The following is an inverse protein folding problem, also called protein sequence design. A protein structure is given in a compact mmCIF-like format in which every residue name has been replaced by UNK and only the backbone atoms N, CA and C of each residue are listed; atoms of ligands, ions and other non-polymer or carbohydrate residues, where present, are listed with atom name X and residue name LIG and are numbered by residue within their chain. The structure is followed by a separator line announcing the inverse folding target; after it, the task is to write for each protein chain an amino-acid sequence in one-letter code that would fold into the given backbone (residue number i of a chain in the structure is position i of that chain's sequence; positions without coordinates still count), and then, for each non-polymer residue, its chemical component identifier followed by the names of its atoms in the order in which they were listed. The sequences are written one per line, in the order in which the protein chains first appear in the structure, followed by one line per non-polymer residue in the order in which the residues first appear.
data_IF_625319944122
#
_entry.id   IF_625319944122
#
_cell.length_a   1.000
_cell.length_b   1.000
_cell.length_c   1.000
_cell.angle_alpha   90.00
_cell.angle_beta   90.00
_cell.angle_gamma   90.00
#
_symmetry.space_group_name_H-M   'P 1'
#
loop_
_entity.id
_entity.type
_entity.pdbx_description
1 polymer ?
#
# COMPACT_ATOMS: atom_id res chain seq x y z
N UNK A 1 -1.37 -17.46 9.63
CA UNK A 1 -1.92 -16.26 9.91
C UNK A 1 -3.10 -16.40 9.30
N UNK A 2 -3.59 -17.01 8.64
CA UNK A 2 -5.34 -16.75 8.10
C UNK A 2 -5.83 -16.69 9.31
N UNK A 3 -5.75 -17.81 9.89
CA UNK A 3 -6.27 -18.08 12.10
C UNK A 3 -6.46 -16.81 12.25
N UNK A 4 -5.29 -16.49 12.55
CA UNK A 4 -5.32 -15.02 13.41
C UNK A 4 -6.01 -13.77 13.31
N UNK A 5 -5.74 -13.44 12.05
CA UNK A 5 -6.51 -12.79 11.26
C UNK A 5 -8.08 -12.43 11.39
N UNK A 6 -8.37 -13.61 11.27
CA UNK A 6 -9.95 -13.57 11.03
C UNK A 6 -10.32 -14.46 12.56
N UNK A 7 -9.38 -14.69 13.67
CA UNK A 7 -10.08 -14.40 15.34
C UNK A 7 -9.84 -12.95 15.77
N UNK A 8 -8.61 -12.52 15.17
CA UNK A 8 -9.05 -10.83 15.59
C UNK A 8 -10.47 -10.05 14.87
N UNK A 9 -10.74 -10.70 13.46
CA UNK A 9 -12.22 -10.31 12.76
C UNK A 9 -13.08 -10.40 13.41
N UNK A 10 -13.34 -11.99 14.07
CA UNK A 10 -14.14 -12.23 14.72
C UNK A 10 -14.28 -11.74 15.99
N UNK A 11 -13.40 -11.57 16.78
CA UNK A 11 -13.41 -11.01 18.05
C UNK A 11 -14.19 -8.58 17.81
N UNK A 12 -13.63 -8.17 17.04
CA UNK A 12 -14.22 -7.36 16.40
C UNK A 12 -15.72 -7.70 16.00
N UNK A 13 -16.23 -8.02 15.14
CA UNK A 13 -17.39 -8.62 15.03
C UNK A 13 -18.53 -8.98 16.13
N UNK A 14 -17.79 -9.79 17.44
CA UNK A 14 -18.40 -9.81 18.17
C UNK A 14 -18.90 -8.56 19.29
N UNK A 15 -17.99 -7.58 19.22
CA UNK A 15 -18.03 -6.36 19.71
C UNK A 15 -18.45 -5.25 19.02
N UNK A 16 -19.28 -5.64 18.34
CA UNK A 16 -19.56 -4.27 17.05
C UNK A 16 -18.86 -3.40 17.18
N UNK A 17 -17.13 -3.79 16.61
CA UNK A 17 -16.67 -2.78 16.32
C UNK A 17 -15.76 -2.80 15.11
N UNK A 18 -15.14 -1.87 14.43
CA UNK A 18 -13.86 -1.85 13.32
C UNK A 18 -13.09 -3.08 13.42
N UNK A 19 -12.39 -4.05 12.76
CA UNK A 19 -11.17 -4.54 12.63
C UNK A 19 -10.02 -3.09 12.63
N UNK A 20 -8.79 -3.17 13.54
CA UNK A 20 -8.25 -2.13 13.51
C UNK A 20 -6.97 -2.11 11.99
N UNK A 21 -6.49 -0.97 11.77
CA UNK A 21 -5.83 -0.94 10.60
C UNK A 21 -4.39 -1.02 11.28
N UNK A 22 -3.84 -2.49 10.99
CA UNK A 22 -2.62 -2.67 11.17
C UNK A 22 -1.95 -2.61 9.97
N UNK A 23 -0.31 -1.92 9.83
CA UNK A 23 0.54 -1.77 9.08
C UNK A 23 1.78 -3.06 8.75
N UNK A 24 1.77 -3.38 10.14
CA UNK A 24 3.48 -4.48 10.72
C UNK A 24 2.87 -5.66 11.42
N UNK A 25 2.79 -6.60 11.26
CA UNK A 25 2.49 -7.80 12.32
C UNK A 25 3.56 -9.15 12.33
N UNK A 26 3.84 -8.71 13.52
CA UNK A 26 4.86 -9.48 13.98
C UNK A 26 4.76 -11.06 14.77
N UNK A 27 5.46 -11.90 14.36
CA UNK A 27 4.61 -13.34 15.01
C UNK A 27 5.36 -14.14 15.15
N UNK A 28 6.16 -13.81 16.61
CA UNK A 28 6.69 -14.05 17.35
C UNK A 28 6.31 -15.93 17.66
N UNK A 29 7.48 -16.36 18.84
CA UNK A 29 7.13 -17.94 19.14
C UNK A 29 5.85 -18.56 19.91
N UNK A 30 5.43 -17.23 20.68
CA UNK A 30 4.40 -17.35 22.03
C UNK A 30 3.29 -16.01 21.33
N UNK A 31 3.67 -15.03 21.15
CA UNK A 31 2.61 -13.90 20.84
C UNK A 31 2.62 -13.36 19.49
N UNK A 32 1.64 -12.87 19.18
CA UNK A 32 1.65 -12.06 17.74
C UNK A 32 1.19 -10.65 18.38
N UNK A 33 1.95 -9.72 17.62
CA UNK A 33 1.80 -8.30 17.61
C UNK A 33 1.54 -7.64 16.63
N UNK A 34 0.39 -6.48 16.71
CA UNK A 34 -0.57 -5.75 15.56
C UNK A 34 0.50 -4.62 15.65
N UNK A 35 1.29 -3.67 14.77
CA UNK A 35 1.56 -2.19 14.85
C UNK A 35 0.72 -1.61 13.61
N UNK A 36 -0.28 -0.82 14.67
CA UNK A 36 -1.55 -0.21 14.40
C UNK A 36 -1.02 1.12 14.08
N UNK A 37 -1.47 1.88 12.55
CA UNK A 37 -1.39 3.00 11.75
C UNK A 37 -2.18 3.98 13.07
N UNK A 38 -3.18 3.62 13.96
CA UNK A 38 -3.80 5.02 14.27
C UNK A 38 -3.90 4.28 15.90
N UNK A 39 -3.36 5.19 16.87
CA UNK A 39 -3.66 4.50 18.35
C UNK A 39 -4.86 3.85 18.56
N UNK A 40 -5.04 2.67 19.23
CA UNK A 40 -6.08 2.33 19.97
C UNK A 40 -6.13 1.64 21.59
N UNK A 41 -6.26 2.17 22.51
CA UNK A 41 -6.06 1.53 23.80
C UNK A 41 -7.27 0.36 23.98
N UNK A 42 -8.33 0.08 23.04
CA UNK A 42 -9.18 -0.77 23.68
C UNK A 42 -9.28 -1.84 22.92
N UNK A 43 -8.55 -2.52 22.93
CA UNK A 43 -8.44 -3.86 22.18
C UNK A 43 -9.35 -5.18 22.46
N UNK A 44 -10.13 -5.99 21.52
CA UNK A 44 -11.12 -6.69 22.01
C UNK A 44 -10.46 -8.03 22.89
N UNK A 45 -11.47 -8.61 23.31
CA UNK A 45 -10.80 -10.00 23.98
C UNK A 45 -10.02 -10.57 23.36
N UNK A 46 -8.92 -10.87 24.52
CA UNK A 46 -7.76 -11.81 23.86
C UNK A 46 -6.55 -10.85 23.12
N UNK A 47 -6.48 -9.66 23.24
CA UNK A 47 -5.36 -8.84 22.96
C UNK A 47 -5.20 -7.84 24.46
N UNK A 48 -3.75 -7.20 24.03
CA UNK A 48 -3.71 -6.31 25.52
C UNK A 48 -3.20 -4.78 24.39
N UNK A 49 -3.10 -3.83 24.33
CA UNK A 49 -2.91 -2.53 24.32
C UNK A 49 -1.14 -2.55 25.10
N UNK A 50 -0.30 -1.96 24.04
CA UNK A 50 0.42 -0.93 24.61
C UNK A 50 0.59 -0.19 25.27
N UNK A 51 1.54 1.36 26.28
CA UNK A 51 1.15 2.10 26.59
C UNK A 51 0.50 2.93 25.63
N UNK A 52 1.02 3.02 24.29
CA UNK A 52 1.06 4.17 23.53
C UNK A 52 -0.12 3.90 22.25
N UNK A 53 -1.11 2.85 22.91
CA UNK A 53 -1.97 2.53 22.33
C UNK A 53 -1.56 1.78 20.32
N UNK A 54 -0.20 2.02 20.13
CA UNK A 54 -0.30 1.62 18.73
C UNK A 54 0.57 0.29 18.33
N UNK A 55 0.80 -0.55 19.32
CA UNK A 55 0.98 -1.57 19.44
C UNK A 55 0.04 -2.43 20.54
N UNK A 56 -0.85 -3.64 19.92
CA UNK A 56 -1.33 -4.59 20.15
C UNK A 56 -0.71 -6.22 19.99
N UNK A 57 -1.01 -6.54 21.29
CA UNK A 57 -0.21 -7.99 21.75
C UNK A 57 -1.41 -9.12 22.08
N UNK A 58 -0.84 -10.06 22.04
CA UNK A 58 -1.93 -11.24 22.22
C UNK A 58 -1.60 -12.85 22.22
N UNK A 59 -1.37 -13.97 23.05
CA UNK A 59 -1.04 -15.07 23.03
C UNK A 59 -1.00 -16.01 21.84
N UNK A 60 -0.61 -16.16 21.40
CA UNK A 60 -0.47 -17.31 19.84
C UNK A 60 -0.97 -18.40 20.22
N UNK A 61 -0.78 -19.36 20.99
CA UNK A 61 -1.79 -20.16 21.73
C UNK A 61 -3.14 -20.00 21.72
N UNK A 62 -3.55 -18.83 22.91
CA UNK A 62 -4.73 -18.89 22.67
C UNK A 62 -5.70 -18.15 21.50
N UNK A 63 -5.06 -17.34 20.37
CA UNK A 63 -5.69 -17.06 19.10
C UNK A 63 -6.06 -18.89 18.54
N UNK A 64 -4.83 -19.37 18.55
CA UNK A 64 -4.44 -20.71 17.72
C UNK A 64 -6.46 -21.06 18.34
N UNK A 65 -6.37 -21.37 19.75
CA UNK A 65 -7.47 -21.96 20.28
C UNK A 65 -9.03 -21.32 20.00
N UNK A 66 -8.95 -20.32 20.11
CA UNK A 66 -9.62 -19.38 19.39
C UNK A 66 -10.87 -19.94 18.47
N UNK A 67 -12.54 -19.34 18.49
CA UNK A 67 -13.28 -19.60 17.57
C UNK A 67 -13.25 -18.83 16.73
N UNK A 68 -13.98 -19.34 14.95
CA UNK A 68 -13.59 -18.05 13.90
C UNK A 68 -15.35 -18.19 13.49
N UNK A 69 -16.03 -17.06 13.20
CA UNK A 69 -17.19 -17.73 12.75
C UNK A 69 -16.99 -17.53 11.17
N UNK A 70 -17.77 -18.17 10.51
CA UNK A 70 -17.69 -18.99 9.45
C UNK A 70 -18.18 -18.13 7.92
N UNK A 71 -18.42 -16.57 8.19
CA UNK A 71 -18.61 -15.58 7.48
C UNK A 71 -18.20 -14.63 7.65
N UNK A 72 -16.58 -14.41 7.59
CA UNK A 72 -16.09 -13.20 7.46
C UNK A 72 -15.16 -13.12 6.41
N UNK A 73 -15.32 -11.45 5.95
CA UNK A 73 -14.49 -11.08 4.82
C UNK A 73 -13.18 -10.96 5.39
N UNK A 74 -11.94 -11.17 4.55
CA UNK A 74 -10.35 -11.00 5.23
C UNK A 74 -10.02 -9.46 5.09
N UNK A 75 -9.55 -9.31 7.17
CA UNK A 75 -9.22 -8.09 7.51
C UNK A 75 -8.02 -7.80 6.35
N UNK A 76 -7.29 -8.42 6.33
CA UNK A 76 -5.94 -7.95 5.81
C UNK A 76 -5.45 -8.85 4.66
N UNK A 77 -6.09 -8.81 3.55
CA UNK A 77 -5.96 -9.66 2.25
C UNK A 77 -4.36 -9.30 1.31
N UNK A 78 -3.92 -8.07 1.67
CA UNK A 78 -2.59 -7.71 1.31
C UNK A 78 -1.27 -7.97 2.30
N UNK A 79 -1.42 -9.29 2.83
CA UNK A 79 -0.42 -9.56 3.76
C UNK A 79 0.43 -10.25 3.23
N UNK A 80 1.74 -9.50 3.46
CA UNK A 80 2.98 -10.11 2.39
C UNK A 80 4.50 -10.31 3.64
N UNK A 81 5.16 -11.35 3.18
CA UNK A 81 6.35 -12.09 4.22
C UNK A 81 7.08 -11.02 4.21
N UNK A 82 7.85 -10.06 4.76
CA UNK A 82 8.78 -9.15 5.09
C UNK A 82 10.09 -10.12 5.36
N UNK A 83 10.26 -10.88 6.42
CA UNK A 83 11.20 -11.54 6.77
C UNK A 83 11.33 -11.75 8.60
N UNK A 84 12.27 -12.03 9.01
CA UNK A 84 12.53 -12.08 10.44
C UNK A 84 13.45 -11.01 11.30
N UNK A 85 12.75 -10.74 12.41
CA UNK A 85 13.43 -9.94 13.47
C UNK A 85 14.07 -10.86 15.09
N UNK A 86 14.23 -10.19 15.71
CA UNK A 86 15.00 -10.95 17.29
C UNK A 86 13.40 -11.09 17.43
N UNK A 87 12.58 -10.22 17.27
CA UNK A 87 10.92 -10.48 17.99
C UNK A 87 10.13 -11.54 17.29
N UNK A 88 10.47 -11.51 16.41
CA UNK A 88 9.81 -12.93 15.27
C UNK A 88 9.58 -12.76 14.03
N UNK A 89 8.63 -13.35 12.83
CA UNK A 89 8.61 -13.20 11.92
C UNK A 89 7.71 -12.41 11.35
N UNK A 90 7.87 -11.06 10.75
CA UNK A 90 7.32 -9.88 10.25
C UNK A 90 6.93 -9.96 8.94
N UNK A 91 4.90 -9.61 9.08
CA UNK A 91 4.00 -9.33 7.96
C UNK A 91 3.78 -8.35 7.53
N UNK A 92 4.03 -7.55 6.44
CA UNK A 92 3.93 -6.42 6.12
C UNK A 92 2.10 -6.18 5.43
N UNK A 93 1.56 -5.28 5.94
CA UNK A 93 0.66 -4.81 4.94
C UNK A 93 0.41 -3.69 3.71
N UNK A 94 0.15 -4.82 2.99
CA UNK A 94 0.55 -3.21 1.56
C UNK A 94 -0.90 -2.70 1.49
N UNK A 95 -1.69 -3.15 1.84
CA UNK A 95 -2.98 -2.14 1.84
C UNK A 95 -2.88 -0.98 2.57
N UNK A 96 -2.34 -0.88 3.47
CA UNK A 96 -1.98 0.54 4.12
C UNK A 96 -0.98 1.62 3.77
N UNK A 97 -0.78 1.37 2.81
CA UNK A 97 0.41 2.17 2.18
C UNK A 97 -0.75 3.75 0.88
N UNK A 98 -1.57 3.01 0.05
CA UNK A 98 -2.17 4.14 -0.36
C UNK A 98 -1.17 5.16 -1.15
N UNK A 99 -0.06 4.56 -1.45
CA UNK A 99 0.92 5.26 -2.52
C UNK A 99 1.61 3.70 -2.61
N UNK A 100 2.62 4.75 -3.36
CA UNK A 100 3.90 3.75 -4.08
C UNK A 100 5.32 3.24 -2.95
N UNK A 101 5.49 2.62 -2.89
CA UNK A 101 5.92 1.66 -1.94
C UNK A 101 7.44 1.32 -3.01
N UNK A 102 8.76 1.99 -2.67
CA UNK A 102 9.78 2.11 -3.20
C UNK A 102 11.16 0.83 -2.66
N UNK A 103 11.03 0.12 -3.36
CA UNK A 103 12.46 -0.91 -2.87
C UNK A 103 13.53 -0.41 -3.46
N UNK A 104 14.69 0.06 -2.62
CA UNK A 104 15.31 0.37 -3.02
C UNK A 104 17.23 -0.28 -2.47
N UNK A 105 18.38 0.07 -3.44
CA UNK A 105 19.62 -0.53 -2.69
C UNK A 105 19.74 -2.09 -3.99
N UNK A 106 19.99 -2.97 -3.56
CA UNK A 106 20.64 -4.17 -4.17
C UNK A 106 19.19 -4.64 -4.81
N UNK A 107 19.56 -4.50 -6.01
CA UNK A 107 18.58 -5.19 -7.19
C UNK A 107 18.29 -6.46 -7.14
N UNK A 108 19.05 -7.41 -6.89
CA UNK A 108 18.58 -8.30 -6.80
C UNK A 108 18.11 -9.65 -5.95
N UNK A 109 18.11 -8.75 -4.38
CA UNK A 109 17.08 -8.80 -3.34
C UNK A 109 16.30 -8.46 -3.20
N UNK A 110 15.75 -6.78 -3.87
CA UNK A 110 14.96 -6.06 -4.40
C UNK A 110 13.82 -7.00 -5.07
N UNK A 111 14.36 -7.45 -5.93
CA UNK A 111 13.37 -8.60 -7.07
C UNK A 111 13.02 -9.62 -5.98
N UNK A 112 13.86 -10.63 -5.73
CA UNK A 112 14.42 -11.47 -4.77
C UNK A 112 12.78 -10.98 -3.93
N UNK A 113 12.78 -9.92 -3.37
CA UNK A 113 11.63 -9.99 -2.30
C UNK A 113 10.28 -9.87 -2.79
N UNK A 114 9.98 -8.76 -4.15
CA UNK A 114 8.53 -8.62 -4.49
C UNK A 114 8.34 -9.75 -5.75
N UNK A 115 9.48 -10.74 -5.96
CA UNK A 115 9.16 -12.18 -6.34
C UNK A 115 8.62 -13.25 -5.15
N UNK A 116 8.55 -13.38 -3.66
CA UNK A 116 8.30 -13.72 -2.82
C UNK A 116 6.48 -13.20 -2.46
N UNK A 117 7.09 -11.81 -2.59
CA UNK A 117 5.36 -10.90 -2.04
C UNK A 117 4.20 -11.65 -3.33
N UNK A 118 4.55 -11.30 -4.67
CA UNK A 118 3.96 -12.24 -5.83
C UNK A 118 3.86 -13.92 -5.10
N UNK A 119 4.16 -14.79 -4.48
CA UNK A 119 3.70 -15.84 -4.20
C UNK A 119 2.90 -16.17 -3.79
N UNK A 120 3.47 -15.18 -2.26
CA UNK A 120 2.42 -15.24 -0.94
C UNK A 120 1.02 -14.23 -1.53
N UNK A 121 0.82 -13.58 -2.35
CA UNK A 121 -0.18 -13.08 -2.63
C UNK A 121 -0.99 -13.88 -3.48
N UNK A 122 -0.66 -14.76 -4.11
CA UNK A 122 -1.46 -15.91 -5.37
C UNK A 122 -1.41 -17.20 -4.74
N UNK A 123 -1.06 -17.52 -3.79
CA UNK A 123 -0.98 -18.84 -2.89
C UNK A 123 -2.08 -18.74 -1.74
N UNK A 124 -1.45 -17.41 -1.09
CA UNK A 124 -2.44 -17.82 0.41
C UNK A 124 -3.96 -17.53 0.53
N UNK A 125 -4.36 -18.31 1.75
CA UNK A 125 -5.64 -18.21 1.55
C UNK A 125 -6.63 -17.02 2.13
N UNK A 126 -5.57 -16.15 2.42
CA UNK A 126 -6.18 -14.68 2.69
C UNK A 126 -6.35 -13.92 1.55
N UNK A 127 -5.32 -14.17 0.78
CA UNK A 127 -4.99 -12.88 -0.70
C UNK A 127 -6.04 -13.90 -2.08
N UNK A 128 -6.95 -14.43 -1.49
CA UNK A 128 -8.16 -15.40 -2.60
C UNK A 128 -8.57 -13.72 -3.68
N UNK A 129 -8.93 -12.67 -3.72
CA UNK A 129 -9.57 -11.79 -3.98
C UNK A 129 -8.65 -10.75 -4.45
N UNK A 130 -7.14 -11.02 -3.73
CA UNK A 130 -6.26 -9.83 -4.47
C UNK A 130 -5.64 -10.60 -6.12
N UNK A 131 -5.21 -9.19 -6.92
CA UNK A 131 -5.31 -9.27 -8.03
C UNK A 131 -3.73 -8.84 -8.13
N UNK A 132 -3.48 -9.18 -8.61
CA UNK A 132 -1.29 -9.03 -8.80
C UNK A 132 -1.13 -8.69 -10.23
N UNK A 133 -0.86 -7.93 -10.41
CA UNK A 133 -0.12 -7.46 -11.67
C UNK A 133 1.28 -6.85 -11.45
N UNK A 134 2.20 -7.85 -12.41
CA UNK A 134 3.56 -7.26 -12.95
C UNK A 134 3.95 -7.19 -13.90
N UNK A 135 4.81 -6.02 -13.84
CA UNK A 135 4.91 -4.97 -15.09
C UNK A 135 6.72 -5.01 -14.98
N UNK A 136 7.40 -5.44 -16.35
CA UNK A 136 9.02 -5.57 -16.50
C UNK A 136 9.25 -6.72 -15.69
N UNK A 137 8.97 -7.76 -15.41
CA UNK A 137 9.00 -8.64 -15.09
C UNK A 137 9.32 -9.86 -15.59
N UNK A 138 10.43 -10.53 -15.72
CA UNK A 138 10.56 -11.50 -16.92
C UNK A 138 9.78 -13.06 -16.60
N UNK A 139 9.08 -13.65 -17.33
CA UNK A 139 7.94 -14.73 -17.38
C UNK A 139 8.96 -15.83 -15.92
N UNK A 140 8.08 -16.31 -15.24
CA UNK A 140 9.10 -17.14 -14.45
C UNK A 140 7.52 -18.12 -14.50
N UNK A 141 8.06 -19.93 -14.83
CA UNK A 141 7.07 -20.74 -14.36
C UNK A 141 6.38 -21.29 -13.69
N UNK A 142 6.40 -20.51 -12.50
CA UNK A 142 5.50 -20.53 -11.43
C UNK A 142 3.93 -19.85 -11.49
N UNK A 143 3.94 -18.88 -12.37
CA UNK A 143 3.11 -17.63 -12.14
C UNK A 143 1.83 -17.58 -12.87
N UNK A 144 1.90 -18.27 -13.75
CA UNK A 144 0.76 -18.32 -14.57
C UNK A 144 -0.93 -18.49 -13.63
N UNK A 145 -0.92 -18.43 -12.83
CA UNK A 145 -2.60 -19.03 -12.18
C UNK A 145 -2.91 -18.08 -11.12
N UNK A 146 -2.43 -16.69 -11.35
CA UNK A 146 -3.35 -15.43 -10.30
C UNK A 146 -2.40 -13.90 -11.02
N UNK A 147 -1.34 -13.93 -11.80
CA UNK A 147 -1.06 -12.65 -11.97
C UNK A 147 -1.26 -12.26 -13.71
N UNK A 148 -0.89 -11.20 -13.62
CA UNK A 148 -0.85 -10.86 -15.16
C UNK A 148 0.37 -10.28 -15.30
N UNK A 149 0.83 -10.73 -16.32
CA UNK A 149 2.58 -9.94 -16.35
C UNK A 149 2.38 -9.19 -17.85
N UNK A 150 3.13 -8.13 -17.66
CA UNK A 150 3.20 -7.33 -19.01
C UNK A 150 4.07 -6.83 -18.89
N UNK A 151 4.86 -6.08 -20.26
CA UNK A 151 6.15 -5.71 -20.24
C UNK A 151 6.02 -4.38 -20.24
N UNK A 152 4.71 -3.73 -20.22
CA UNK A 152 4.43 -1.94 -19.98
C UNK A 152 3.09 -1.87 -19.47
N UNK A 153 3.06 -0.80 -18.41
CA UNK A 153 1.78 -0.93 -17.60
C UNK A 153 0.70 -0.84 -18.61
N UNK A 154 0.66 0.17 -19.67
CA UNK A 154 -0.46 0.17 -20.71
C UNK A 154 -0.89 -0.99 -20.84
N UNK A 155 -0.29 -2.09 -21.14
CA UNK A 155 -0.65 -3.47 -21.23
C UNK A 155 -1.11 -4.15 -20.31
N UNK A 156 -1.34 -3.47 -19.13
CA UNK A 156 -2.09 -3.98 -18.11
C UNK A 156 -3.15 -2.99 -17.84
N UNK A 157 -3.73 -1.84 -18.53
CA UNK A 157 -4.45 -1.10 -18.27
C UNK A 157 -5.65 -1.57 -17.61
N UNK A 158 -6.50 -2.59 -18.91
CA UNK A 158 -7.78 -3.24 -18.61
C UNK A 158 -7.65 -4.05 -17.41
N UNK A 159 -6.87 -4.98 -16.69
CA UNK A 159 -7.03 -5.36 -15.27
C UNK A 159 -6.72 -4.32 -14.05
N UNK A 160 -6.08 -3.29 -14.61
CA UNK A 160 -5.68 -1.97 -13.59
C UNK A 160 -6.65 -1.22 -13.03
N UNK A 161 -8.02 -1.29 -14.57
CA UNK A 161 -9.57 -0.52 -14.14
C UNK A 161 -10.44 -1.87 -13.83
N UNK A 162 -9.79 -2.48 -13.52
CA UNK A 162 -10.96 -3.42 -11.95
C UNK A 162 -11.20 -2.80 -10.47
N UNK A 163 -12.14 -2.25 -10.29
CA UNK A 163 -12.85 -2.04 -9.49
C UNK A 163 -12.45 -2.71 -7.83
N UNK A 164 -11.89 -3.89 -7.50
CA UNK A 164 -11.82 -4.10 -6.23
C UNK A 164 -10.13 -4.23 -6.08
N UNK A 165 -9.58 -4.17 -7.20
CA UNK A 165 -7.99 -3.86 -7.25
C UNK A 165 -6.97 -4.75 -6.72
N UNK A 166 -5.86 -4.48 -5.98
CA UNK A 166 -4.82 -5.52 -5.88
C UNK A 166 -3.69 -4.64 -5.54
N UNK A 167 -2.67 -5.71 -6.14
CA UNK A 167 -1.21 -4.93 -6.05
C UNK A 167 -0.51 -4.73 -7.59
N UNK A 168 -0.06 -3.69 -7.94
CA UNK A 168 0.71 -4.21 -8.84
C UNK A 168 2.63 -3.77 -8.75
N UNK A 169 3.12 -4.74 -9.00
CA UNK A 169 4.56 -4.94 -8.77
C UNK A 169 5.38 -4.29 -10.26
N UNK A 170 6.28 -3.73 -9.96
CA UNK A 170 7.55 -2.53 -10.94
C UNK A 170 8.50 -3.31 -10.86
N UNK A 171 9.47 -3.70 -11.96
CA UNK A 171 10.72 -4.33 -11.80
C UNK A 171 11.74 -3.17 -12.03
N UNK A 172 11.02 -2.17 -12.19
CA UNK A 172 11.68 -0.91 -12.42
C UNK A 172 11.18 0.28 -12.66
N UNK A 173 11.47 1.26 -12.38
CA UNK A 173 11.60 2.59 -12.72
C UNK A 173 10.29 2.87 -13.86
N UNK A 174 9.11 3.61 -13.67
CA UNK A 174 7.98 3.73 -14.92
C UNK A 174 8.68 4.78 -15.93
N UNK A 175 8.91 4.75 -16.92
CA UNK A 175 9.38 5.98 -18.03
C UNK A 175 7.70 6.41 -18.89
N UNK A 176 7.79 7.83 -19.44
CA UNK A 176 7.14 8.17 -20.60
C UNK A 176 5.40 7.56 -19.90
N UNK A 177 5.04 7.34 -20.57
CA UNK A 177 3.16 7.16 -20.02
C UNK A 177 2.80 6.28 -19.05
N UNK A 178 3.78 5.44 -19.14
CA UNK A 178 3.38 4.06 -17.72
C UNK A 178 4.08 5.02 -16.50
N UNK A 179 4.95 6.02 -16.17
CA UNK A 179 5.21 6.92 -15.00
C UNK A 179 3.49 7.63 -14.36
N UNK A 180 3.01 8.04 -15.56
CA UNK A 180 1.90 8.85 -15.18
C UNK A 180 0.32 7.92 -14.71
N UNK A 181 0.40 6.95 -15.54
CA UNK A 181 -0.63 5.69 -15.45
C UNK A 181 -0.33 5.38 -13.32
N UNK A 182 1.07 4.57 -13.52
CA UNK A 182 1.57 4.03 -11.96
C UNK A 182 1.58 5.55 -10.70
N UNK A 183 1.57 6.72 -11.12
CA UNK A 183 0.95 7.93 -9.98
C UNK A 183 -0.66 7.97 -9.78
N UNK A 184 -1.36 7.53 -10.84
CA UNK A 184 -2.81 7.70 -10.80
C UNK A 184 -3.11 6.95 -10.25
N UNK A 185 -2.83 5.01 -10.45
CA UNK A 185 -2.87 4.05 -9.88
C UNK A 185 -2.76 4.33 -8.18
N UNK A 186 -1.91 4.58 -7.80
CA UNK A 186 -1.40 4.80 -6.45
C UNK A 186 -2.18 6.01 -5.95
N UNK A 187 -2.83 7.24 -6.49
CA UNK A 187 -3.59 7.90 -5.92
C UNK A 187 -5.22 7.51 -5.78
N UNK A 188 -4.81 6.50 -6.03
CA UNK A 188 -6.32 5.86 -6.07
C UNK A 188 -7.43 6.49 -4.52
N UNK A 189 -8.19 6.77 -4.43
CA UNK A 189 -8.77 7.83 -2.90
C UNK A 189 -9.14 6.38 -2.07
N UNK A 190 -9.80 5.65 -2.83
CA UNK A 190 -9.75 4.33 -2.08
C UNK A 190 -8.99 3.06 -1.46
N UNK A 191 -7.78 3.58 -1.99
CA UNK A 191 -6.71 2.70 -2.02
C UNK A 191 -6.79 1.35 -2.34
N UNK A 192 -7.21 0.92 -3.43
CA UNK A 192 -7.50 0.06 -3.98
C UNK A 192 -6.11 -0.68 -4.71
N UNK A 193 -5.23 -0.52 -5.34
CA UNK A 193 -3.97 -0.36 -5.43
C UNK A 193 -3.29 -0.10 -4.79
N UNK A 194 -2.09 -1.33 -4.01
CA UNK A 194 -0.79 -0.96 -3.53
C UNK A 194 0.03 -1.35 -4.90
N UNK A 195 0.93 0.22 -5.14
CA UNK A 195 1.77 -0.05 -5.88
C UNK A 195 3.32 -0.27 -5.39
N UNK A 196 4.23 -1.07 -5.90
CA UNK A 196 5.42 -1.14 -5.24
C UNK A 196 6.18 -1.53 -6.89
N UNK A 197 7.46 -0.17 -6.83
CA UNK A 197 8.09 -0.11 -7.63
C UNK A 197 9.71 -0.50 -6.98
N UNK A 198 10.55 -1.47 -7.96
CA UNK A 198 12.17 -1.36 -7.81
C UNK A 198 12.57 -0.25 -7.91
N UNK A 199 13.45 0.36 -7.22
CA UNK A 199 14.53 1.50 -7.58
C UNK A 199 14.00 2.67 -6.66
N UNK A 200 14.67 3.38 -7.19
CA UNK A 200 14.30 4.80 -5.90
C UNK A 200 12.98 5.89 -7.11
N UNK A 201 12.16 5.86 -6.21
CA UNK A 201 11.81 7.16 -6.12
C UNK A 201 11.17 8.11 -5.44
N UNK A 202 11.42 9.60 -6.26
CA UNK A 202 11.02 10.95 -5.43
C UNK A 202 10.45 11.02 -4.27
N UNK A 203 9.39 10.53 -4.54
CA UNK A 203 8.41 10.46 -3.28
C UNK A 203 7.28 9.20 -2.87
N UNK A 204 8.17 8.47 -2.73
CA UNK A 204 7.47 7.33 -2.20
C UNK A 204 6.78 7.55 -1.02
N UNK A 205 5.62 6.63 -0.52
CA UNK A 205 5.06 6.69 0.55
C UNK A 205 5.60 5.97 1.49
N UNK A 206 6.13 4.60 1.01
CA UNK A 206 7.20 3.81 2.15
C UNK A 206 8.39 3.85 0.99
N UNK A 207 9.59 4.34 1.76
CA UNK A 207 10.88 3.87 0.82
C UNK A 207 11.38 2.94 2.23
N UNK A 208 12.05 1.44 1.55
CA UNK A 208 12.77 0.40 1.76
C UNK A 208 13.82 0.44 1.38
N UNK A 209 14.63 0.21 1.98
CA UNK A 209 16.60 0.09 1.62
C UNK A 209 16.41 -1.45 1.89
N UNK A 210 17.25 -2.11 0.99
CA UNK A 210 17.73 -3.40 1.08
C UNK A 210 19.26 -3.56 0.78
N UNK A 211 19.95 -3.92 2.05
CA UNK A 211 21.89 -4.05 1.71
C UNK A 211 21.64 -5.06 0.74
N UNK A 212 22.71 -5.51 0.97
CA UNK A 212 23.84 -6.90 -0.16
C UNK A 212 23.43 -8.24 0.54
N UNK A 213 23.17 -8.06 1.81
CA UNK A 213 22.82 -9.12 2.58
C UNK A 213 21.41 -9.84 2.41
N UNK A 214 20.50 -8.80 2.44
CA UNK A 214 19.03 -8.94 1.57
C UNK A 214 18.21 -8.05 2.61
N UNK A 215 18.80 -7.98 3.87
CA UNK A 215 18.27 -7.22 5.14
C UNK A 215 17.37 -5.69 4.66
N UNK A 216 16.59 -6.11 5.15
CA UNK A 216 15.20 -4.66 4.71
C UNK A 216 15.11 -3.66 5.80
N UNK A 217 15.55 -2.34 5.58
CA UNK A 217 15.18 -1.39 6.48
C UNK A 217 13.69 -0.91 6.21
N UNK A 218 12.74 -0.59 7.03
CA UNK A 218 11.93 -0.43 6.54
C UNK A 218 11.36 1.07 7.08
N UNK A 219 12.13 1.69 8.28
CA UNK A 219 11.85 2.44 9.02
C UNK A 219 10.36 2.54 9.93
N UNK A 220 10.01 1.04 9.68
CA UNK A 220 8.14 1.28 10.52
C UNK A 220 8.87 0.10 11.92
N UNK A 221 9.87 -0.02 11.60
CA UNK A 221 10.60 -1.01 12.75
C UNK A 221 11.79 -0.23 12.97
N UNK A 222 11.78 -0.76 14.65
CA UNK A 222 13.12 -0.09 15.75
C UNK A 222 14.70 -1.02 14.84
N UNK A 223 14.62 -2.30 14.38
CA UNK A 223 15.71 -2.79 13.54
C UNK A 223 15.35 -3.54 12.14
N UNK A 224 15.99 -3.53 11.68
CA UNK A 224 16.67 -3.88 10.03
C UNK A 224 15.36 -5.72 9.86
N UNK A 225 15.04 -5.68 8.90
CA UNK A 225 14.29 -7.14 8.45
C UNK A 225 15.27 -7.78 7.73
N UNK A 226 15.65 -9.35 8.48
CA UNK A 226 16.66 -10.41 8.00
C UNK A 226 15.61 -10.92 6.94
N UNK A 227 16.17 -11.28 5.68
CA UNK A 227 15.55 -12.30 5.09
C UNK A 227 15.24 -13.47 5.90
N UNK A 228 14.37 -14.34 5.40
CA UNK A 228 14.21 -15.34 5.86
C UNK A 228 15.32 -16.53 5.28
N UNK A 229 15.81 -17.36 6.07
CA UNK A 229 16.84 -18.28 5.32
C UNK A 229 15.96 -19.24 4.38
N UNK A 230 16.32 -19.50 3.04
CA UNK A 230 15.40 -20.68 2.30
C UNK A 230 15.50 -21.46 2.47
N UNK A 231 16.24 -22.01 3.87
CA UNK A 231 15.83 -23.71 4.37
C UNK A 231 15.02 -23.76 5.70
N UNK A 232 14.90 -22.92 6.15
CA UNK A 232 13.87 -23.89 6.94
C UNK A 232 12.53 -24.72 7.26
N UNK A 233 12.17 -25.06 5.42
CA UNK A 233 10.63 -25.67 5.26
C UNK A 233 11.07 -26.89 4.55
N UNK A 234 12.13 -26.72 3.27
CA UNK A 234 12.86 -27.51 2.60
C UNK A 234 14.52 -28.09 2.37
N UNK A 235 14.75 -27.68 4.24
CA UNK A 235 16.30 -28.16 4.03
C UNK A 235 15.70 -29.68 4.19
N UNK A 236 16.50 -30.91 3.39
CA UNK A 236 16.39 -32.25 4.20
C UNK A 236 16.92 -32.50 5.57
N UNK A 237 15.87 -32.74 6.48
CA UNK A 237 16.26 -33.37 7.63
C UNK A 237 18.04 -33.73 7.51
N UNK A 238 18.58 -32.76 8.16
CA UNK A 238 19.86 -32.84 8.67
C UNK A 238 19.56 -34.17 9.53
N UNK A 239 20.24 -35.52 9.08
CA UNK A 239 20.68 -36.48 9.98
C UNK A 239 22.20 -35.88 10.59
N UNK A 240 21.34 -35.32 11.58
CA UNK A 240 22.60 -35.38 12.88
C UNK A 240 23.43 -36.56 12.58
N UNK A 241 24.72 -36.07 12.28
CA UNK A 241 26.10 -37.04 11.96
C UNK A 241 26.37 -36.89 13.04
N UNK A 242 25.65 -37.76 14.17
CA UNK A 242 26.55 -38.37 15.69
C UNK A 242 27.69 -38.96 15.54
N UNK A 243 28.72 -37.86 15.65
CA UNK A 243 30.08 -38.75 15.60
C UNK A 243 30.20 -39.54 17.04
N UNK A 244 30.23 -41.04 16.02
CA UNK A 244 30.53 -41.79 16.95
C UNK A 244 32.58 -42.42 16.92
N UNK A 245 32.60 -42.06 18.27
CA UNK A 245 33.91 -42.43 18.65
C UNK A 245 34.41 -43.43 18.15
N UNK A 246 35.92 -43.31 17.08
CA UNK A 246 36.43 -44.59 16.69
C UNK A 246 37.03 -44.98 18.12
N UNK A 247 36.56 -46.76 17.68
CA UNK A 247 37.75 -47.10 18.82
C UNK A 247 39.10 -47.54 18.24
N UNK A 248 40.10 -47.52 19.17
CA UNK A 248 41.64 -47.51 18.45
C UNK A 248 41.91 -49.72 17.64
N UNK A 249 42.48 -49.47 16.89
CA UNK A 249 43.02 -50.37 16.58
C UNK A 249 43.35 -51.54 16.91
N UNK A 250 43.61 -52.95 17.41
CA UNK A 250 45.00 -53.26 17.41
C UNK A 250 44.63 -54.84 16.47
N UNK A 251 45.71 -55.77 16.55
CA UNK A 251 45.78 -56.06 14.60
C UNK A 251 45.63 -58.14 15.56
N UNK A 252 45.53 -58.42 13.45
CA UNK A 252 46.03 -59.72 13.35
C UNK A 252 44.90 -61.28 13.52
N UNK A 253 44.55 -61.89 12.34
CA UNK A 253 44.12 -62.91 12.64
C UNK A 253 43.37 -63.29 10.99
N UNK A 254 44.32 -63.82 10.26
CA UNK A 254 43.63 -64.33 8.59
C UNK A 254 42.56 -64.63 8.19
N UNK A 255 41.69 -64.50 7.37
CA UNK A 255 41.47 -65.72 6.14
C UNK A 255 41.19 -65.05 5.07
N UNK A 256 41.04 -64.53 3.80
CA UNK A 256 40.69 -64.63 2.45
C UNK A 256 39.64 -66.26 2.41
N UNK A 257 39.10 -66.09 1.80
CA UNK A 257 38.85 -66.36 0.06
C UNK A 257 38.14 -65.71 -0.76
N UNK A 258 38.20 -65.37 -2.07
CA UNK A 258 37.62 -65.89 -3.41
C UNK A 258 35.96 -64.98 -3.55
N UNK A 259 36.55 -64.06 -4.62
CA UNK A 259 35.64 -63.21 -5.65
C UNK A 259 34.23 -64.06 -6.43
N UNK A 260 33.32 -63.27 -6.78
CA UNK A 260 33.75 -62.37 -7.89
C UNK A 260 32.78 -61.33 -8.52
N UNK A 261 32.93 -60.19 -9.09
CA UNK A 261 32.06 -59.48 -9.43
C UNK A 261 31.41 -59.00 -10.39
N UNK A 262 30.13 -58.91 -10.62
CA UNK A 262 29.70 -58.97 -11.69
C UNK A 262 29.17 -56.89 -12.09
N UNK A 263 29.58 -56.40 -12.98
CA UNK A 263 28.35 -55.56 -13.48
C UNK A 263 27.80 -55.74 -14.26
N UNK A 264 26.85 -55.05 -14.53
CA UNK A 264 25.67 -55.04 -16.01
C UNK A 264 24.79 -53.89 -16.22
N UNK A 265 24.88 -52.70 -16.51
CA UNK A 265 24.13 -51.86 -17.78
C UNK A 265 22.86 -52.50 -17.74
N UNK A 266 22.09 -51.47 -17.40
CA UNK A 266 20.83 -51.40 -18.78
C UNK A 266 20.89 -49.84 -18.64
N UNK A 267 21.13 -48.64 -19.83
CA UNK A 267 20.19 -48.57 -21.26
C UNK A 267 18.89 -48.05 -20.82
N UNK A 268 18.78 -46.70 -21.51
CA UNK A 268 18.15 -45.69 -22.30
C UNK A 268 16.90 -46.54 -22.93
N UNK A 269 15.33 -46.57 -23.07
CA UNK A 269 15.03 -46.32 -24.14
C UNK A 269 14.01 -45.33 -24.10
N UNK A 270 13.62 -44.35 -25.57
CA UNK A 270 12.09 -43.60 -25.48
C UNK A 270 11.03 -44.52 -25.97
N UNK A 271 9.89 -44.26 -25.56
CA UNK A 271 8.82 -43.90 -26.64
C UNK A 271 7.72 -43.18 -26.51
N UNK A 272 7.31 -43.15 -27.56
CA UNK A 272 6.45 -41.88 -28.36
C UNK A 272 4.76 -42.51 -28.92
N UNK A 273 3.96 -41.43 -28.22
CA UNK A 273 2.38 -41.63 -29.25
C UNK A 273 1.31 -42.24 -28.34
N UNK A 274 0.43 -41.58 -28.15
CA UNK A 274 -0.84 -42.15 -28.73
C UNK A 274 -2.14 -40.81 -28.11
N UNK A 275 -2.93 -40.44 -29.26
CA UNK A 275 -3.92 -39.22 -28.42
C UNK A 275 -5.29 -39.63 -28.95
N UNK A 276 -6.56 -39.27 -28.13
CA UNK A 276 -7.67 -39.15 -28.19
C UNK A 276 -8.15 -37.52 -28.68
N UNK A 277 -8.78 -37.69 -29.56
CA UNK A 277 -10.23 -36.64 -29.78
C UNK A 277 -11.53 -37.26 -29.60
N UNK A 278 -12.40 -36.81 -28.94
CA UNK A 278 -13.73 -37.07 -29.42
C UNK A 278 -14.47 -35.74 -29.69
N UNK A 279 -14.92 -35.87 -31.08
CA UNK A 279 -16.09 -34.52 -31.38
C UNK A 279 -17.40 -35.10 -31.33
N UNK A 280 -18.53 -34.26 -30.61
CA UNK A 280 -19.88 -34.36 -31.13
C UNK A 280 -20.29 -33.18 -31.38
N UNK A 281 -20.63 -32.67 -32.62
CA UNK A 281 -21.58 -31.96 -33.18
C UNK A 281 -22.87 -32.16 -32.74
N UNK A 282 -23.89 -31.67 -32.73
CA UNK A 282 -25.70 -31.70 -33.15
C UNK A 282 -25.75 -30.35 -32.26
N UNK A 283 -26.04 -29.09 -33.39
CA UNK A 283 -26.93 -29.23 -34.65
C UNK A 283 -28.17 -28.77 -33.96
N UNK A 284 -28.66 -27.45 -33.99
CA UNK A 284 -29.70 -26.37 -33.77
C UNK A 284 -30.12 -24.94 -34.20
N UNK A 285 -30.08 -24.55 -35.21
CA UNK A 285 -30.47 -23.58 -35.69
C UNK A 285 -31.91 -22.40 -34.96
N UNK A 286 -32.04 -21.66 -34.38
CA UNK A 286 -33.24 -20.80 -34.15
C UNK A 286 -32.78 -19.32 -34.14
N UNK A 287 -33.49 -18.72 -35.27
CA UNK A 287 -33.00 -17.32 -35.62
C UNK A 287 -34.55 -16.85 -35.20
N UNK A 288 -34.22 -15.93 -34.45
CA UNK A 288 -35.55 -15.28 -33.70
C UNK A 288 -34.62 -13.75 -33.97
N UNK A 289 -35.21 -13.30 -34.74
CA UNK A 289 -35.05 -11.61 -34.74
C UNK A 289 -36.15 -10.95 -33.81
N UNK A 290 -35.52 -9.99 -32.72
CA UNK A 290 -36.19 -9.17 -32.00
C UNK A 290 -35.00 -7.59 -31.45
N UNK A 291 -35.74 -6.93 -31.75
CA UNK A 291 -35.25 -5.87 -31.31
C UNK A 291 -35.49 -5.18 -30.10
N UNK A 292 -34.72 -4.69 -29.65
CA UNK A 292 -35.51 -4.18 -27.98
C UNK A 292 -34.60 -3.78 -27.43
N UNK A 293 -34.28 -2.43 -27.33
CA UNK A 293 -33.04 -1.34 -26.39
C UNK A 293 -33.52 -1.29 -25.10
N UNK A 294 -32.60 -2.09 -23.86
CA UNK A 294 -33.31 -1.93 -22.40
C UNK A 294 -31.89 -1.44 -22.13
N UNK A 295 -31.80 -0.21 -21.74
CA UNK A 295 -30.74 0.42 -21.23
C UNK A 295 -31.14 0.08 -19.34
N UNK A 296 -30.33 -0.35 -18.36
CA UNK A 296 -30.23 -0.90 -17.14
C UNK A 296 -30.45 0.72 -16.23
N UNK A 297 -31.56 0.96 -15.94
CA UNK A 297 -32.16 1.51 -15.03
C UNK A 297 -31.34 2.03 -13.48
N UNK A 298 -31.07 3.32 -13.37
CA UNK A 298 -30.07 4.06 -11.80
C UNK A 298 -31.48 4.37 -11.17
N UNK A 299 -31.17 3.51 -9.53
CA UNK A 299 -32.43 3.72 -8.73
C UNK A 299 -32.50 5.36 -8.39
N UNK A 300 -33.85 6.61 -8.53
CA UNK A 300 -33.90 7.67 -8.58
C UNK A 300 -34.66 7.29 -6.56
N UNK A 301 -33.98 8.19 -6.05
CA UNK A 301 -34.15 8.02 -4.95
C UNK A 301 -35.31 9.59 -4.89
N UNK A 302 -36.59 9.45 -4.37
CA UNK A 302 -38.14 10.24 -4.31
C UNK A 302 -38.30 11.35 -3.14
N UNK A 303 -38.02 12.30 -3.97
CA UNK A 303 -38.15 13.41 -2.85
C UNK A 303 -39.29 14.57 -3.73
N UNK A 304 -40.54 14.23 -2.83
CA UNK A 304 -41.69 14.64 -3.27
C UNK A 304 -41.78 16.11 -3.10
N UNK A 305 -41.60 17.12 -3.82
CA UNK A 305 -42.75 18.76 -3.39
C UNK A 305 -43.61 18.86 -4.69
N UNK A 306 -44.63 19.30 -4.77
CA UNK A 306 -45.86 19.82 -5.54
C UNK A 306 -45.45 21.27 -6.26
N UNK A 307 -45.20 21.48 -7.52
CA UNK A 307 -46.34 22.31 -7.64
C UNK A 307 -46.13 22.22 -9.50
N UNK A 308 -47.19 22.86 -9.78
CA UNK A 308 -47.43 22.55 -11.47
C UNK A 308 -47.65 24.23 -12.06
N UNK A 309 -47.48 23.93 -13.61
CA UNK A 309 -47.65 25.34 -14.15
C UNK A 309 -46.97 26.68 -14.19
N UNK A 310 -46.79 27.33 -15.28
CA UNK A 310 -47.01 26.76 -16.85
C UNK A 310 -46.26 26.85 -18.15
N UNK A 311 -46.11 26.73 -19.08
CA UNK A 311 -46.19 26.62 -20.65
C UNK A 311 -45.05 27.83 -21.06
N UNK A 312 -44.18 27.93 -21.99
CA UNK A 312 -43.72 28.71 -22.88
C UNK A 312 -42.91 27.90 -23.76
N UNK A 313 -42.94 27.54 -24.98
CA UNK A 313 -42.28 27.59 -26.37
C UNK A 313 -41.18 27.99 -26.72
N UNK A 314 -40.14 27.26 -27.61
CA UNK A 314 -39.74 27.33 -28.83
C UNK A 314 -38.03 27.40 -28.75
N UNK A 315 -37.68 26.60 -29.51
CA UNK A 315 -36.20 26.29 -30.15
C UNK A 315 -35.42 26.95 -31.21
N UNK A 316 -34.43 27.57 -31.52
CA UNK A 316 -33.89 27.11 -32.37
C UNK A 316 -32.12 26.48 -32.25
N UNK A 317 -31.30 25.67 -33.11
CA UNK A 317 -30.50 24.72 -33.44
C UNK A 317 -28.93 25.71 -33.85
N UNK A 318 -28.04 25.41 -33.95
CA UNK A 318 -27.06 25.35 -33.25
C UNK A 318 -25.76 26.71 -32.96
N UNK A 319 -25.08 27.12 -32.06
CA UNK A 319 -23.84 27.89 -32.31
C UNK A 319 -22.77 27.57 -31.08
N UNK A 320 -21.30 27.37 -31.22
CA UNK A 320 -20.38 27.73 -30.13
C UNK A 320 -20.74 28.35 -29.23
N UNK A 321 -20.57 27.97 -28.04
CA UNK A 321 -20.01 29.06 -26.96
C UNK A 321 -19.36 27.70 -25.92
N UNK A 322 -17.82 28.04 -26.07
CA UNK A 322 -17.64 28.93 -24.95
C UNK A 322 -17.90 28.78 -23.47
N UNK A 323 -16.24 28.64 -23.17
CA UNK A 323 -16.69 27.87 -21.44
C UNK A 323 -16.87 28.68 -20.28
N UNK A 324 -17.28 28.48 -19.18
CA UNK A 324 -18.16 28.86 -18.34
C UNK A 324 -17.49 29.09 -17.40
N UNK A 325 -17.14 30.91 -17.49
CA UNK A 325 -16.73 31.67 -16.13
C UNK A 325 -17.60 31.49 -15.34
N UNK A 326 -17.06 30.89 -13.97
CA UNK A 326 -18.13 30.52 -12.56
C UNK A 326 -17.54 31.50 -11.58
N UNK A 327 -18.04 32.64 -11.38
CA UNK A 327 -17.39 33.34 -10.51
C UNK A 327 -16.98 32.96 -8.97
N UNK A 328 -15.83 32.87 -8.26
CA UNK A 328 -15.29 32.27 -7.22
C UNK A 328 -16.20 33.69 -6.15
N UNK A 329 -16.29 33.61 -5.00
CA UNK A 329 -17.44 33.75 -4.44
C UNK A 329 -16.03 33.60 -2.79
N UNK A 330 -15.24 33.84 -2.69
CA UNK A 330 -14.13 33.99 -1.65
C UNK A 330 -13.85 35.36 -1.36
N UNK A 331 -14.27 35.87 0.24
CA UNK A 331 -13.88 37.11 0.67
C UNK A 331 -13.10 36.70 1.50
N UNK A 332 -11.53 36.56 1.25
CA UNK A 332 -10.68 36.11 1.64
C UNK A 332 -9.72 37.49 2.21
N UNK A 333 -9.62 37.84 3.06
CA UNK A 333 -8.95 39.22 3.80
C UNK A 333 -7.45 38.95 3.18
N UNK A 334 -7.10 39.39 2.49
CA UNK A 334 -5.28 39.49 1.42
C UNK A 334 -4.77 39.72 3.45
N UNK A 335 -3.55 38.74 3.60
CA UNK A 335 -3.05 39.37 4.63
C UNK A 335 -1.31 39.29 3.93
N UNK A 336 -0.20 40.18 5.03
CA UNK A 336 1.03 40.11 4.51
C UNK A 336 1.89 39.11 4.81
N UNK A 337 2.97 38.46 4.17
CA UNK A 337 3.64 37.60 4.53
C UNK A 337 4.09 37.90 5.74
N UNK A 338 4.25 36.19 6.34
CA UNK A 338 5.05 36.24 7.70
C UNK A 338 5.23 35.13 7.73
N UNK A 339 6.36 34.55 8.92
CA UNK A 339 6.74 33.26 9.45
C UNK A 339 5.68 32.60 10.20
N UNK A 340 5.72 30.78 9.39
CA UNK A 340 4.50 30.40 10.80
C UNK A 340 6.02 29.31 11.29
N UNK A 341 6.00 29.77 12.77
CA UNK A 341 6.38 28.71 13.67
C UNK A 341 5.97 27.97 14.27
N UNK A 342 6.54 26.81 14.64
CA UNK A 342 5.81 25.48 15.17
C UNK A 342 6.98 26.15 16.70
N UNK A 343 5.49 25.98 17.88
CA UNK A 343 6.63 26.52 19.15
C UNK A 343 6.85 25.56 19.57
N UNK A 344 6.47 23.89 19.58
CA UNK A 344 7.01 22.56 20.47
C UNK A 344 7.96 22.01 19.77
N UNK A 345 8.75 22.83 18.38
CA UNK A 345 10.19 22.97 17.67
C UNK A 345 10.66 23.68 17.72
N UNK A 346 10.29 24.79 18.18
CA UNK A 346 10.74 26.52 17.62
C UNK A 346 11.43 26.87 16.11
N UNK A 347 10.93 26.07 15.24
CA UNK A 347 11.59 25.72 13.71
C UNK A 347 9.83 26.43 13.08
N UNK A 348 10.41 26.91 11.40
CA UNK A 348 9.71 27.51 10.51
C UNK A 348 9.18 26.59 9.75
N UNK A 349 7.75 26.50 9.10
CA UNK A 349 7.58 25.89 8.29
C UNK A 349 8.06 26.52 7.12
N UNK A 350 8.21 25.47 6.24
CA UNK A 350 9.55 25.74 4.73
C UNK A 350 8.96 25.78 3.52
N UNK A 351 8.90 25.79 2.75
CA UNK A 351 8.70 25.09 1.00
C UNK A 351 9.91 25.23 0.92
N UNK A 352 10.89 24.90 1.70
CA UNK A 352 12.79 24.48 1.58
C UNK A 352 13.02 25.09 0.34
N UNK A 353 14.24 25.18 -0.50
CA UNK A 353 14.69 25.14 -2.06
C UNK A 353 13.63 25.16 -2.94
N UNK A 354 12.71 23.93 -2.93
CA UNK A 354 12.25 23.37 -4.17
C UNK A 354 11.62 23.90 -4.99
N UNK A 355 10.52 23.47 -5.79
CA UNK A 355 9.96 23.30 -6.46
C UNK A 355 8.54 23.08 -6.44
N UNK A 356 7.45 23.03 -7.63
CA UNK A 356 6.34 22.87 -7.86
C UNK A 356 6.37 20.82 -7.64
N UNK A 357 5.29 21.03 -6.54
CA UNK A 357 5.49 19.26 -5.87
C UNK A 357 6.18 18.90 -4.75
N UNK A 358 7.07 20.25 -4.14
CA UNK A 358 8.37 19.94 -2.65
C UNK A 358 7.55 19.85 -1.58
N UNK A 359 7.48 18.83 -1.16
CA UNK A 359 6.85 18.59 0.53
C UNK A 359 7.65 20.09 1.23
N UNK A 360 6.27 19.92 2.42
CA UNK A 360 7.10 20.86 3.42
C UNK A 360 7.30 20.63 4.64
N UNK A 361 8.36 21.09 5.28
CA UNK A 361 9.43 20.68 6.25
C UNK A 361 9.59 21.92 7.24
N UNK A 362 10.18 21.69 8.51
CA UNK A 362 10.48 22.39 9.26
C UNK A 362 11.53 22.59 9.47
N UNK A 363 12.32 23.82 8.95
CA UNK A 363 13.82 24.29 8.87
C UNK A 363 14.04 25.68 10.24
N UNK A 364 15.41 25.55 10.87
CA UNK A 364 15.84 26.63 11.32
C UNK A 364 15.05 27.72 10.65
N UNK A 365 14.74 28.93 11.40
CA UNK A 365 13.87 30.12 11.47
C UNK A 365 15.24 30.89 10.73
N UNK A 366 15.56 31.33 9.31
CA UNK A 366 16.06 32.23 8.76
C UNK A 366 15.97 33.65 7.95
N UNK A 367 14.62 33.35 8.14
CA UNK A 367 13.75 35.00 7.30
C UNK A 367 14.06 35.08 5.80
N UNK A 368 14.35 33.65 4.92
CA UNK A 368 14.03 33.04 3.59
C UNK A 368 12.89 33.24 3.15
N UNK A 369 12.87 34.07 2.42
CA UNK A 369 12.01 34.05 1.07
C UNK A 369 10.44 32.34 1.07
N UNK A 370 11.21 31.26 1.41
CA UNK A 370 10.89 30.27 1.36
C UNK A 370 10.11 29.96 2.28
N UNK A 371 10.70 30.23 3.58
CA UNK A 371 9.98 30.31 5.06
C UNK A 371 8.96 31.55 5.14
N UNK A 372 8.60 32.55 4.57
CA UNK A 372 7.97 33.80 3.72
C UNK A 372 6.08 32.95 3.80
N UNK A 373 5.44 33.55 4.37
CA UNK A 373 3.82 33.14 3.84
C UNK A 373 2.96 34.09 3.96
N UNK A 374 2.47 34.45 2.34
CA UNK A 374 1.40 35.22 2.22
C UNK A 374 -0.17 34.68 1.92
N UNK A 375 -0.77 35.32 2.35
CA UNK A 375 -2.26 35.08 2.12
C UNK A 375 -2.68 35.99 1.20
N UNK A 376 -3.24 35.28 0.00
CA UNK A 376 -3.64 35.97 -1.44
C UNK A 376 -4.99 36.48 -1.38
N UNK A 377 -5.69 37.05 -1.90
CA UNK A 377 -6.97 37.65 -1.98
C UNK A 377 -7.83 36.61 -2.55
N UNK A 378 -7.00 35.72 -3.52
CA UNK A 378 -8.12 34.05 -4.03
C UNK A 378 -8.23 32.96 -2.72
N UNK A 379 -7.83 33.37 -1.58
CA UNK A 379 -7.65 32.36 -0.44
C UNK A 379 -6.96 31.08 -0.29
N UNK A 380 -5.46 31.83 -1.31
CA UNK A 380 -4.62 30.49 -1.21
C UNK A 380 -3.63 31.01 -0.34
N UNK A 381 -2.81 30.46 0.09
CA UNK A 381 -1.53 30.70 1.29
C UNK A 381 -0.24 30.42 0.21
N UNK A 382 0.60 31.16 0.01
CA UNK A 382 2.06 31.25 -0.56
C UNK A 382 3.07 31.48 -0.23
N UNK A 383 4.29 30.92 -1.04
CA UNK A 383 5.41 30.82 -0.81
C UNK A 383 6.22 30.70 -2.22
N UNK A 384 7.68 32.02 -2.05
CA UNK A 384 8.28 31.80 -3.86
C UNK A 384 7.07 31.80 -4.89
N UNK A 385 5.86 32.48 -4.73
CA UNK A 385 5.31 32.45 -6.09
C UNK A 385 3.97 31.12 -6.06
N UNK A 386 4.67 30.20 -5.18
CA UNK A 386 4.07 28.57 -5.06
C UNK A 386 2.29 28.39 -4.16
N UNK A 387 1.53 28.03 -4.45
CA UNK A 387 0.36 27.53 -3.48
C UNK A 387 0.45 26.41 -2.20
N UNK A 388 0.40 26.84 -1.09
CA UNK A 388 0.26 25.66 -0.10
C UNK A 388 -0.60 24.53 -0.91
N UNK A 389 -0.68 23.20 -0.48
CA UNK A 389 -1.58 22.20 -1.45
C UNK A 389 -1.28 21.25 -0.92
N UNK A 390 -2.25 20.66 -0.53
CA UNK A 390 -2.82 19.34 -0.06
C UNK A 390 -1.84 18.41 -1.48
N UNK A 391 -1.04 17.55 -1.00
CA UNK A 391 -0.92 16.61 -2.34
C UNK A 391 -2.43 15.69 -2.95
N UNK A 392 -1.61 16.26 -4.30
CA UNK A 392 -2.46 15.60 -4.89
C UNK A 392 -3.86 15.52 -4.89
N UNK A 393 -4.31 16.76 -3.91
CA UNK A 393 -5.41 17.47 -3.99
C UNK A 393 -6.40 16.12 -2.90
N UNK A 394 -5.52 15.25 -2.08
CA UNK A 394 -6.13 14.48 -0.92
C UNK A 394 -6.57 15.07 0.06
N UNK A 395 -7.76 14.91 0.17
CA UNK A 395 -8.64 15.37 1.84
C UNK A 395 -9.17 14.39 2.89
N UNK A 396 -7.55 13.64 3.12
CA UNK A 396 -7.63 12.25 4.42
C UNK A 396 -6.60 12.90 4.99
N UNK A 397 -6.54 12.49 6.18
CA UNK A 397 -5.41 12.69 7.70
C UNK A 397 -4.31 11.69 6.91
N UNK A 398 -3.43 12.54 7.05
CA UNK A 398 -1.74 11.90 7.04
C UNK A 398 -1.20 12.40 5.49
N UNK A 399 -2.47 13.31 4.41
CA UNK A 399 -1.73 13.64 3.39
C UNK A 399 -0.87 14.53 3.72
N UNK A 400 0.54 14.45 2.57
CA UNK A 400 1.39 15.43 2.47
C UNK A 400 1.05 17.28 1.93
N UNK A 401 1.92 17.93 2.57
CA UNK A 401 1.17 19.11 2.32
C UNK A 401 2.51 19.40 1.53
N UNK A 402 2.64 20.16 0.75
CA UNK A 402 3.65 20.91 -0.17
C UNK A 402 3.39 21.99 -1.47
N UNK A 403 4.46 22.71 -1.88
CA UNK A 403 4.46 23.41 -2.35
C UNK A 403 3.97 23.55 -3.77
N UNK A 404 3.13 23.76 -4.22
CA UNK A 404 2.76 23.36 -6.04
C UNK A 404 2.44 24.88 -7.12
N UNK A 405 2.33 24.62 -7.93
CA UNK A 405 1.85 26.24 -9.17
C UNK A 405 0.47 26.25 -8.74
N UNK A 406 -0.20 27.18 -8.41
CA UNK A 406 -1.09 28.14 -7.85
C UNK A 406 -2.19 27.82 -9.04
N UNK A 407 -2.95 26.82 -9.09
CA UNK A 407 -4.10 26.27 -10.12
C UNK A 407 -5.91 26.72 -9.91
N UNK A 408 -5.48 26.93 -8.82
CA UNK A 408 -6.94 27.52 -7.74
C UNK A 408 -8.07 26.08 -7.50
N UNK A 409 -7.16 25.36 -7.54
CA UNK A 409 -7.90 24.07 -7.17
C UNK A 409 -8.43 24.37 -5.41
N UNK A 410 -9.18 23.30 -5.27
CA UNK A 410 -9.76 23.52 -3.75
C UNK A 410 -8.48 23.18 -2.60
N UNK A 411 -7.77 21.89 -3.22
CA UNK A 411 -6.61 20.93 -2.27
C UNK A 411 -5.72 22.36 -2.10
N UNK A 412 -5.77 23.64 -2.72
CA UNK A 412 -4.72 25.01 -2.73
C UNK A 412 -5.68 25.91 -1.55
N UNK A 413 -6.64 25.56 -1.07
CA UNK A 413 -7.38 26.46 0.09
C UNK A 413 -6.96 26.18 1.34
N UNK A 414 -6.50 26.84 1.64
CA UNK A 414 -6.01 27.00 2.94
C UNK A 414 -6.53 28.06 3.48
N UNK A 415 -6.60 27.87 5.18
CA UNK A 415 -6.92 29.45 5.93
C UNK A 415 -6.72 29.26 7.18
N UNK A 416 -6.13 30.35 7.79
CA UNK A 416 -5.47 30.25 9.20
C UNK A 416 -7.08 30.59 10.24
N UNK A 417 -6.75 29.63 11.31
CA UNK A 417 -7.64 29.78 12.58
C UNK A 417 -6.81 29.92 13.55
N UNK A 418 -6.85 30.82 14.43
CA UNK A 418 -6.15 31.06 15.35
C UNK A 418 -4.44 30.84 15.29
N UNK A 419 -4.30 29.90 15.65
CA UNK A 419 -2.65 29.27 15.74
C UNK A 419 -2.34 28.55 14.74
N UNK A 420 -3.27 28.04 14.15
CA UNK A 420 -3.74 26.80 13.12
C UNK A 420 -3.39 27.18 11.53
N UNK A 421 -2.85 26.26 10.77
CA UNK A 421 -3.57 26.69 9.60
C UNK A 421 -4.42 25.24 8.93
N UNK A 422 -5.70 25.71 8.51
CA UNK A 422 -6.44 23.87 8.00
C UNK A 422 -7.01 24.73 6.73
N UNK A 423 -7.52 22.98 6.17
CA UNK A 423 -7.91 23.15 4.50
C UNK A 423 -9.28 23.10 4.99
N UNK A 424 -9.73 24.28 3.73
CA UNK A 424 -11.05 25.01 3.68
C UNK A 424 -11.76 23.76 3.47
N UNK A 425 -11.44 22.58 2.32
CA UNK A 425 -12.43 21.53 1.72
C UNK A 425 -12.40 20.57 2.50
N UNK A 426 -11.62 20.02 3.26
CA UNK A 426 -11.43 18.93 4.23
C UNK A 426 -11.34 18.73 5.80
N UNK A 427 -11.56 20.21 6.32
CA UNK A 427 -11.07 20.45 7.79
C UNK A 427 -10.39 19.83 8.50
N UNK A 428 -9.38 19.79 8.34
CA UNK A 428 -7.83 18.75 8.33
C UNK A 428 -6.87 20.00 8.74
N UNK A 429 -6.01 19.93 9.75
CA UNK A 429 -5.25 21.13 10.08
C UNK A 429 -3.80 20.67 9.40
N UNK A 430 -2.79 21.87 9.03
CA UNK A 430 -1.16 21.70 8.57
C UNK A 430 -0.67 20.78 9.73
N UNK A 431 -0.31 20.25 10.18
CA UNK A 431 0.77 19.68 11.11
C UNK A 431 1.89 18.94 11.01
N UNK A 432 3.03 18.82 11.87
CA UNK A 432 4.30 18.22 11.49
C UNK A 432 4.05 16.86 12.08
N UNK A 433 4.57 16.43 11.36
CA UNK A 433 5.29 14.77 12.00
C UNK A 433 6.38 14.80 11.96
N UNK A 434 7.29 13.26 12.63
CA UNK A 434 8.57 12.90 12.44
C UNK A 434 9.57 14.46 13.41
N UNK A 435 8.80 15.22 13.75
CA UNK A 435 9.88 16.04 14.51
C UNK A 435 10.17 17.62 13.27
N UNK A 436 9.03 17.50 12.71
CA UNK A 436 9.25 18.35 11.81
C UNK A 436 9.88 18.43 10.25
N UNK A 437 10.30 16.60 10.27
CA UNK A 437 10.77 15.98 8.81
C UNK A 437 9.65 15.55 7.84
N UNK A 438 8.40 16.13 7.90
CA UNK A 438 7.56 16.37 6.98
C UNK A 438 6.22 17.10 7.66
N UNK A 439 5.02 17.36 7.02
CA UNK A 439 4.18 17.99 7.23
C UNK A 439 3.02 17.41 6.57
N UNK A 440 1.79 17.42 7.00
CA UNK A 440 0.87 16.59 7.00
C UNK A 440 -0.67 17.16 7.33
N UNK A 441 -1.97 17.12 6.62
CA UNK A 441 -2.93 17.09 7.10
C UNK A 441 -3.07 16.18 8.20
N UNK A 442 -3.64 16.26 9.64
CA UNK A 442 -3.68 15.80 10.68
C UNK A 442 -5.15 16.13 10.99
N UNK A 443 -5.94 15.49 12.09
CA UNK A 443 -7.34 16.09 12.56
C UNK A 443 -6.68 17.39 13.41
N UNK A 444 -7.41 17.94 13.55
CA UNK A 444 -7.44 19.66 14.29
C UNK A 444 -7.29 19.40 15.98
N UNK A 445 -6.81 18.39 16.51
CA UNK A 445 -6.93 18.14 17.79
C UNK A 445 -5.95 18.81 18.95
N UNK A 446 -5.66 20.22 18.61
CA UNK A 446 -4.62 20.88 20.20
C UNK A 446 -3.60 19.99 19.94
N UNK A 447 -3.17 19.53 19.55
CA UNK A 447 -1.95 18.27 20.21
C UNK A 447 -0.89 19.59 20.13
N UNK A 448 -0.54 20.24 19.12
CA UNK A 448 0.56 21.15 19.46
C UNK A 448 0.94 20.99 18.33
N UNK A 449 0.92 19.54 17.69
CA UNK A 449 1.98 19.70 16.19
C UNK A 449 1.55 20.51 15.37
N UNK A 450 0.07 20.95 15.10
CA UNK A 450 -0.76 21.55 14.23
C UNK A 450 -0.91 23.06 14.19
N UNK A 451 -0.15 23.49 15.92
CA UNK A 451 -0.17 24.72 16.13
C UNK A 451 0.97 25.62 15.08
N UNK A 452 0.81 26.73 14.23
CA UNK A 452 1.79 27.49 14.11
C UNK A 452 1.68 29.02 13.86
N UNK A 453 2.27 29.49 15.11
CA UNK A 453 1.90 30.96 15.53
C UNK A 453 2.89 31.79 14.16
N UNK A 454 2.30 32.71 14.32
CA UNK A 454 2.72 33.89 13.05
C UNK A 454 3.69 34.78 13.87
N UNK A 455 4.79 34.89 13.37
CA UNK A 455 6.11 35.86 13.70
C UNK A 455 5.92 36.96 12.83
#
# INVERSE_FOLDING_TARGET
MDRVVRVLATACDRENRGVPVAHVIVVGPDTVRLHLKTPDERPPAGWTAGPDGLTWQAQLRGLQSASVAESLQEPYPRLVPLGTTREGFVLLNLGQVGGIISLEGDARRARALAEDWTRELTTSPWSRTVQVVRIGFTSGSAERFRSSETPALVDGEATLADQDGGVALLAGLPRGRDREAVYRLADDPQGRWSVVVLGRVEHPRWRFTIDSTGAVDTGLLDEPVTPRPESAWDAPAQEEAEAVPRPARSPAGASAPESPRRERRFTRRWAVVASVVVTCLVGGALALTLKGNSTPTAPVAQASDNQRASRGTTTPKPTKSAAPTGSANATGKAGKAGTLVNPATGKCLSGSAGTDGTPLVLLACDGDANQQWDVAADGTIRTKGLCMDAAWGAATAGTVVQIAVCSGNPAQQFAPKGDTVYTTHANLCVGEVNGGTGIQLLPCDQSGAEVFKRS
#
